data_IF_467165349542
#
_entry.id   IF_467165349542
#
_cell.length_a   1.000
_cell.length_b   1.000
_cell.length_c   1.000
_cell.angle_alpha   90.00
_cell.angle_beta   90.00
_cell.angle_gamma   90.00
#
_symmetry.space_group_name_H-M   'P 1'
#
loop_
_entity.id
_entity.type
_entity.pdbx_description
1 polymer ?
#
# COMPACT_ATOMS: atom_id res chain seq x y z
N UNK A 1 -189.58 41.83 73.56
CA UNK A 1 -188.93 42.36 73.16
C UNK A 1 -187.22 41.43 73.69
N UNK A 2 -187.18 40.11 73.53
CA UNK A 2 -186.15 39.36 73.36
C UNK A 2 -185.90 38.75 72.64
N UNK A 3 -187.22 37.89 71.46
CA UNK A 3 -187.06 37.68 70.58
C UNK A 3 -186.40 37.47 69.13
N UNK A 4 -185.80 38.84 69.21
CA UNK A 4 -185.30 39.40 67.99
C UNK A 4 -183.41 39.27 68.04
N UNK A 5 -183.10 38.41 69.06
CA UNK A 5 -181.89 39.41 69.47
C UNK A 5 -180.95 37.82 69.68
N UNK A 6 -181.62 36.41 69.06
CA UNK A 6 -181.66 35.32 69.14
C UNK A 6 -181.12 34.87 68.31
N UNK A 7 -181.80 35.38 66.72
CA UNK A 7 -182.14 35.02 65.31
C UNK A 7 -180.96 35.68 64.75
N UNK A 8 -180.41 36.93 65.39
CA UNK A 8 -178.96 37.44 64.03
C UNK A 8 -177.82 36.85 64.69
N UNK A 9 -177.42 35.91 66.30
CA UNK A 9 -176.17 35.70 66.79
C UNK A 9 -176.09 34.21 65.83
N UNK A 10 -177.25 33.59 66.02
CA UNK A 10 -177.15 31.74 65.05
C UNK A 10 -176.84 32.20 63.43
N UNK A 11 -177.09 33.33 62.70
CA UNK A 11 -176.80 33.74 61.34
C UNK A 11 -175.39 33.54 60.83
N UNK A 12 -174.28 34.77 62.30
CA UNK A 12 -173.08 34.48 62.36
C UNK A 12 -172.44 33.72 62.20
N UNK A 13 -173.03 32.56 63.24
CA UNK A 13 -172.20 31.60 63.42
C UNK A 13 -171.28 30.36 61.96
N UNK A 14 -173.09 30.65 61.55
CA UNK A 14 -172.76 29.50 60.32
C UNK A 14 -172.09 30.07 59.13
N UNK A 15 -172.20 31.32 59.09
CA UNK A 15 -171.14 32.23 58.06
C UNK A 15 -169.34 31.89 58.66
N UNK A 16 -169.09 31.57 59.51
CA UNK A 16 -167.97 31.60 60.36
C UNK A 16 -167.59 30.08 59.71
N UNK A 17 -167.99 29.25 59.93
CA UNK A 17 -167.82 27.44 59.76
C UNK A 17 -167.44 27.81 58.51
N UNK A 18 -168.25 28.15 57.14
CA UNK A 18 -168.18 27.38 55.86
C UNK A 18 -166.59 28.51 55.57
N UNK A 19 -166.28 29.28 56.01
CA UNK A 19 -164.61 30.24 55.49
C UNK A 19 -163.97 29.50 56.26
N UNK A 20 -164.05 28.01 57.47
CA UNK A 20 -162.70 27.55 57.93
C UNK A 20 -162.73 26.57 57.33
N UNK A 21 -163.86 25.76 56.51
CA UNK A 21 -163.97 24.93 55.53
C UNK A 21 -163.32 25.27 54.19
N UNK A 22 -162.89 26.18 53.87
CA UNK A 22 -162.87 26.42 52.19
C UNK A 22 -161.22 26.46 52.42
N UNK A 23 -160.72 27.54 53.50
CA UNK A 23 -159.25 27.46 53.66
C UNK A 23 -158.62 25.97 54.40
N UNK A 24 -159.16 25.41 54.64
CA UNK A 24 -158.37 23.84 55.18
C UNK A 24 -158.48 23.29 53.33
N UNK A 25 -159.50 23.09 53.02
CA UNK A 25 -159.38 22.36 51.50
C UNK A 25 -158.60 23.22 50.80
N UNK A 26 -158.12 24.12 50.97
CA UNK A 26 -156.67 25.05 50.01
C UNK A 26 -155.59 24.36 50.32
N UNK A 27 -155.42 24.90 51.47
CA UNK A 27 -154.11 24.11 52.34
C UNK A 27 -153.62 22.73 52.05
N UNK A 28 -154.52 21.67 52.06
CA UNK A 28 -154.70 20.32 51.72
C UNK A 28 -154.14 20.29 49.90
N UNK A 29 -154.51 20.58 49.21
CA UNK A 29 -154.21 20.65 47.80
C UNK A 29 -152.69 21.24 47.56
N UNK A 30 -152.08 21.96 48.00
CA UNK A 30 -151.26 23.05 48.11
C UNK A 30 -150.05 21.96 48.35
N UNK A 31 -150.26 21.42 50.07
CA UNK A 31 -149.18 20.52 50.15
C UNK A 31 -148.96 18.94 49.45
N UNK A 32 -150.04 18.68 48.68
CA UNK A 32 -149.67 17.41 47.35
C UNK A 32 -149.33 17.69 46.57
N UNK A 33 -149.49 18.88 46.22
CA UNK A 33 -148.51 19.39 44.74
C UNK A 33 -147.01 19.45 45.15
N UNK A 34 -146.53 20.00 45.95
CA UNK A 34 -145.42 20.29 46.25
C UNK A 34 -144.41 18.85 46.82
N UNK A 35 -144.97 17.82 47.42
CA UNK A 35 -145.01 16.65 47.82
C UNK A 35 -144.23 15.95 46.65
N UNK A 36 -145.52 15.72 45.47
CA UNK A 36 -145.04 15.66 44.23
C UNK A 36 -143.85 15.85 43.38
N UNK A 37 -143.51 17.03 43.15
CA UNK A 37 -142.52 17.50 42.84
C UNK A 37 -141.27 17.17 43.54
N UNK A 38 -140.84 17.20 44.69
CA UNK A 38 -139.79 17.25 45.36
C UNK A 38 -139.38 15.40 45.15
N UNK A 39 -140.11 14.48 44.47
CA UNK A 39 -140.08 12.95 44.54
C UNK A 39 -140.01 12.91 43.40
N UNK A 40 -140.30 13.72 42.05
CA UNK A 40 -140.03 13.44 40.96
C UNK A 40 -138.44 14.28 40.46
N UNK A 41 -137.76 14.89 41.31
CA UNK A 41 -136.53 15.62 41.21
C UNK A 41 -135.64 15.19 41.88
N UNK A 42 -135.91 14.24 43.06
CA UNK A 42 -134.92 13.80 43.83
C UNK A 42 -134.82 12.65 42.90
N UNK A 43 -135.91 11.85 41.99
CA UNK A 43 -135.74 10.61 41.18
C UNK A 43 -134.43 10.88 39.89
N UNK A 44 -134.89 12.37 39.28
CA UNK A 44 -133.62 12.48 38.15
C UNK A 44 -132.48 13.06 38.92
N UNK A 45 -132.58 13.16 40.11
CA UNK A 45 -130.92 13.68 40.66
C UNK A 45 -130.29 12.04 40.54
N UNK A 46 -130.63 11.13 41.13
CA UNK A 46 -130.10 9.52 41.20
C UNK A 46 -129.85 9.26 39.95
N UNK A 47 -130.68 9.43 38.94
CA UNK A 47 -130.67 8.58 37.51
C UNK A 47 -129.01 9.38 37.26
N UNK A 48 -128.94 10.50 36.98
CA UNK A 48 -127.58 11.23 36.45
C UNK A 48 -126.42 11.21 37.35
N UNK A 49 -126.52 11.50 38.91
CA UNK A 49 -125.36 10.33 39.32
C UNK A 49 -124.94 9.17 38.81
N UNK A 50 -125.92 8.00 39.24
CA UNK A 50 -125.44 7.13 38.81
C UNK A 50 -125.17 6.88 37.31
N UNK A 51 -125.35 7.97 35.84
CA UNK A 51 -124.72 7.26 35.29
C UNK A 51 -123.54 8.60 34.89
N UNK A 52 -123.14 9.63 35.78
CA UNK A 52 -121.71 9.91 36.15
C UNK A 52 -120.48 8.98 36.61
N UNK A 53 -121.14 8.44 37.47
CA UNK A 53 -119.97 7.77 38.56
C UNK A 53 -119.75 6.47 37.73
N UNK A 54 -121.01 5.62 36.53
CA UNK A 54 -120.60 5.00 35.66
C UNK A 54 -119.58 5.23 34.34
N UNK A 55 -119.63 6.40 33.58
CA UNK A 55 -118.91 6.79 33.16
C UNK A 55 -117.29 7.20 33.94
N UNK A 56 -117.27 7.68 34.99
CA UNK A 56 -116.24 8.05 35.83
C UNK A 56 -114.99 6.19 35.92
N UNK A 57 -116.07 5.37 36.39
CA UNK A 57 -115.64 3.97 36.64
C UNK A 57 -115.12 3.43 34.82
N UNK A 58 -116.07 3.83 33.92
CA UNK A 58 -115.48 2.91 32.55
C UNK A 58 -114.03 3.58 32.15
N UNK A 59 -113.60 5.34 32.53
CA UNK A 59 -112.59 6.12 32.16
C UNK A 59 -111.54 5.60 33.19
N UNK A 60 -111.89 5.18 34.14
CA UNK A 60 -110.67 5.14 35.59
C UNK A 60 -110.47 2.85 34.75
N UNK A 61 -111.03 2.81 33.94
CA UNK A 61 -110.23 0.98 33.57
C UNK A 61 -109.67 1.07 32.47
N UNK A 62 -110.63 2.59 31.48
CA UNK A 62 -109.67 2.32 30.27
C UNK A 62 -108.67 2.85 30.50
N UNK A 63 -107.72 3.99 30.77
CA UNK A 63 -106.71 4.57 31.54
C UNK A 63 -105.54 3.61 32.29
N UNK A 64 -106.29 2.93 33.25
CA UNK A 64 -105.85 1.52 33.75
C UNK A 64 -105.04 0.49 32.48
N UNK A 65 -106.14 0.00 31.66
CA UNK A 65 -105.69 -0.61 30.51
C UNK A 65 -104.36 0.35 29.71
N UNK A 66 -104.61 1.03 29.16
CA UNK A 66 -103.55 2.15 28.49
C UNK A 66 -102.83 2.10 28.68
N UNK A 67 -102.81 2.65 30.49
CA UNK A 67 -101.39 2.40 31.15
C UNK A 67 -100.56 1.13 31.20
N UNK A 68 -101.38 -0.15 31.11
CA UNK A 68 -100.35 -1.07 31.41
C UNK A 68 -100.08 -1.53 29.97
N UNK A 69 -100.93 -1.12 28.87
CA UNK A 69 -100.23 -1.30 27.73
C UNK A 69 -99.32 -0.35 27.32
N UNK A 70 -99.06 0.43 27.74
CA UNK A 70 -98.00 1.70 27.58
C UNK A 70 -96.62 1.32 28.37
N UNK A 71 -96.88 0.68 29.55
CA UNK A 71 -95.47 -0.08 30.38
C UNK A 71 -95.25 -1.38 29.77
N UNK A 72 -95.84 -2.36 28.98
CA UNK A 72 -95.87 -3.34 28.43
C UNK A 72 -95.09 -3.45 27.04
N UNK A 73 -95.25 -2.03 26.32
CA UNK A 73 -94.84 -1.66 25.18
C UNK A 73 -93.07 -1.42 25.21
N UNK A 74 -92.79 0.08 26.32
CA UNK A 74 -91.98 0.38 27.02
C UNK A 74 -90.71 -0.90 27.87
N UNK A 75 -91.49 -1.64 28.22
CA UNK A 75 -90.73 -2.87 28.70
C UNK A 75 -90.41 -3.85 27.51
N UNK A 76 -90.76 -3.68 26.48
CA UNK A 76 -90.43 -4.33 25.22
C UNK A 76 -89.39 -4.07 24.68
N UNK A 77 -89.64 -2.37 24.54
CA UNK A 77 -88.89 -1.56 24.17
C UNK A 77 -87.35 -1.65 24.21
N UNK A 78 -87.44 -1.53 26.17
CA UNK A 78 -86.34 -1.55 26.88
C UNK A 78 -84.95 -2.80 26.49
N UNK A 79 -86.08 -3.88 26.13
CA UNK A 79 -85.47 -5.83 26.71
C UNK A 79 -84.66 -5.49 24.65
N UNK A 80 -85.73 -4.96 24.00
CA UNK A 80 -84.71 -5.07 22.60
C UNK A 80 -83.69 -4.43 22.44
N UNK A 81 -83.95 -2.86 23.14
CA UNK A 81 -82.43 -2.32 23.36
C UNK A 81 -81.44 -2.96 24.40
N UNK A 82 -81.63 -3.49 25.08
CA UNK A 82 -80.90 -3.90 26.21
C UNK A 82 -79.98 -5.37 25.09
N UNK A 83 -80.74 -5.83 24.11
CA UNK A 83 -80.53 -7.12 23.43
C UNK A 83 -79.60 -7.27 22.86
N UNK A 84 -79.96 -5.57 21.72
CA UNK A 84 -79.28 -5.23 20.61
C UNK A 84 -77.80 -4.72 21.37
N UNK A 85 -78.29 -3.85 22.05
CA UNK A 85 -76.69 -3.53 22.91
C UNK A 85 -75.79 -4.49 23.28
N UNK A 86 -75.98 -5.49 23.43
CA UNK A 86 -75.56 -7.00 23.99
C UNK A 86 -74.51 -7.45 22.93
N UNK A 87 -75.50 -7.62 22.00
CA UNK A 87 -74.75 -8.08 20.54
C UNK A 87 -73.58 -7.10 20.20
N UNK A 88 -74.19 -5.40 20.13
CA UNK A 88 -72.53 -4.30 19.50
C UNK A 88 -72.00 -4.99 20.30
N UNK A 89 -71.96 -4.91 21.99
CA UNK A 89 -71.05 -4.95 22.76
C UNK A 89 -69.79 -6.12 22.27
N UNK A 90 -70.59 -7.72 22.07
CA UNK A 90 -69.98 -8.26 21.90
C UNK A 90 -69.16 -8.84 20.42
N UNK A 91 -69.77 -8.26 19.66
CA UNK A 91 -69.11 -7.40 18.41
C UNK A 91 -68.03 -6.71 18.67
N UNK A 92 -68.16 -5.63 19.17
CA UNK A 92 -67.07 -5.01 19.47
C UNK A 92 -65.56 -5.58 19.71
N UNK A 93 -66.27 -6.32 20.69
CA UNK A 93 -65.41 -7.28 21.85
C UNK A 93 -64.54 -8.33 20.89
N UNK A 94 -65.44 -8.98 20.22
CA UNK A 94 -64.81 -10.10 19.10
C UNK A 94 -63.97 -9.10 18.44
N UNK A 95 -64.49 -8.26 17.53
CA UNK A 95 -63.25 -7.49 16.36
C UNK A 95 -62.43 -7.04 16.96
N UNK A 96 -61.95 -6.44 18.60
CA UNK A 96 -60.62 -6.03 19.31
C UNK A 96 -59.90 -7.20 19.50
N UNK A 97 -60.53 -8.54 19.59
CA UNK A 97 -59.80 -9.74 20.15
C UNK A 97 -59.07 -10.17 18.31
N UNK A 98 -59.73 -10.05 17.63
CA UNK A 98 -59.47 -10.23 16.12
C UNK A 98 -58.16 -9.23 15.81
N UNK A 99 -58.16 -8.14 16.18
CA UNK A 99 -57.15 -7.07 15.64
C UNK A 99 -55.81 -6.87 16.61
N UNK A 100 -56.19 -7.33 18.21
CA UNK A 100 -55.28 -7.79 18.96
C UNK A 100 -54.59 -8.61 18.53
N UNK A 101 -55.24 -9.91 17.75
CA UNK A 101 -54.65 -11.09 17.40
C UNK A 101 -53.87 -10.61 15.87
N UNK A 102 -54.25 -10.11 15.33
CA UNK A 102 -53.67 -9.63 13.88
C UNK A 102 -52.34 -8.73 14.59
N UNK A 103 -52.63 -7.82 14.67
CA UNK A 103 -51.45 -7.12 15.60
C UNK A 103 -50.12 -7.62 16.01
N UNK A 104 -50.57 -8.85 17.20
CA UNK A 104 -49.50 -10.03 17.67
C UNK A 104 -48.72 -10.20 17.02
N UNK A 105 -49.04 -11.06 15.67
CA UNK A 105 -48.93 -11.77 14.47
C UNK A 105 -48.16 -11.28 13.97
N UNK A 106 -48.16 -10.00 13.67
CA UNK A 106 -47.21 -8.90 12.90
C UNK A 106 -46.71 -8.79 13.76
N UNK A 107 -46.22 -8.40 15.24
CA UNK A 107 -45.32 -7.89 15.59
C UNK A 107 -44.12 -9.08 16.09
N UNK A 108 -44.76 -10.08 16.18
CA UNK A 108 -43.51 -11.69 16.26
C UNK A 108 -42.98 -11.79 14.75
N UNK A 109 -43.78 -11.37 13.61
CA UNK A 109 -43.41 -11.47 12.37
C UNK A 109 -42.11 -10.53 12.02
N UNK A 110 -41.97 -9.40 12.70
CA UNK A 110 -41.21 -8.26 12.52
C UNK A 110 -39.90 -8.42 13.35
N UNK A 111 -40.21 -9.21 14.49
CA UNK A 111 -39.29 -9.35 15.21
C UNK A 111 -38.70 -10.73 15.30
N UNK A 112 -38.75 -11.52 14.28
CA UNK A 112 -38.39 -12.61 13.52
C UNK A 112 -37.65 -11.95 12.37
N UNK A 113 -38.05 -11.27 11.59
CA UNK A 113 -37.51 -10.18 10.62
C UNK A 113 -36.53 -9.51 10.94
N UNK A 114 -36.00 -9.09 12.16
CA UNK A 114 -35.27 -8.18 12.71
C UNK A 114 -34.00 -8.93 13.00
N UNK A 115 -34.45 -10.06 13.91
CA UNK A 115 -33.35 -11.08 14.41
C UNK A 115 -32.34 -11.58 13.43
N UNK A 116 -33.42 -11.94 12.48
CA UNK A 116 -32.87 -12.75 10.95
C UNK A 116 -32.01 -11.82 10.29
N UNK A 117 -32.49 -10.82 10.13
CA UNK A 117 -31.71 -9.61 9.49
C UNK A 117 -30.21 -9.16 10.54
N UNK A 118 -31.05 -9.08 11.81
CA UNK A 118 -29.12 -9.03 12.36
C UNK A 118 -28.40 -10.21 12.55
N UNK A 119 -28.60 -11.12 12.52
CA UNK A 119 -28.10 -12.81 12.13
C UNK A 119 -27.47 -12.39 11.19
N UNK A 120 -27.37 -12.09 9.99
CA UNK A 120 -27.11 -11.74 8.65
C UNK A 120 -26.47 -10.82 8.58
N UNK A 121 -26.43 -9.69 9.18
CA UNK A 121 -25.62 -8.73 9.48
C UNK A 121 -24.13 -9.01 10.01
N UNK A 122 -24.26 -9.50 10.98
CA UNK A 122 -23.37 -10.41 11.95
C UNK A 122 -22.58 -10.85 11.27
N UNK A 123 -23.17 -12.09 10.27
CA UNK A 123 -22.57 -12.99 9.21
C UNK A 123 -21.50 -12.47 7.97
N UNK A 124 -22.27 -11.70 7.78
CA UNK A 124 -21.30 -10.70 6.16
C UNK A 124 -20.66 -9.53 7.18
N UNK A 125 -20.70 -8.98 8.23
CA UNK A 125 -19.52 -8.61 8.98
C UNK A 125 -17.90 -9.57 9.08
N UNK A 126 -18.81 -10.59 9.70
CA UNK A 126 -17.49 -11.81 9.90
C UNK A 126 -16.35 -12.07 8.66
N UNK A 127 -17.31 -11.86 7.72
CA UNK A 127 -16.83 -12.66 5.97
C UNK A 127 -16.39 -11.23 5.41
N UNK A 128 -16.99 -10.54 6.18
CA UNK A 128 -15.59 -8.88 5.64
C UNK A 128 -14.21 -8.98 6.16
N UNK A 129 -14.45 -9.32 7.70
CA UNK A 129 -13.43 -9.28 8.60
C UNK A 129 -12.31 -10.11 8.00
N UNK A 130 -12.81 -11.42 7.96
CA UNK A 130 -12.01 -12.83 7.45
C UNK A 130 -11.65 -12.25 5.92
N UNK A 131 -12.12 -12.03 5.27
CA UNK A 131 -11.58 -11.27 3.73
C UNK A 131 -10.51 -10.43 4.01
N UNK A 132 -10.59 -9.56 4.55
CA UNK A 132 -9.50 -8.28 4.73
C UNK A 132 -8.47 -9.10 5.49
N UNK A 133 -8.17 -9.80 6.65
CA UNK A 133 -7.38 -10.72 7.02
C UNK A 133 -6.59 -11.17 6.01
N UNK A 134 -7.45 -12.21 5.51
CA UNK A 134 -6.88 -13.04 4.30
C UNK A 134 -5.94 -11.75 3.21
N UNK A 135 -6.71 -10.65 2.88
CA UNK A 135 -6.11 -10.17 1.75
C UNK A 135 -4.84 -9.45 2.80
N UNK A 136 -4.69 -9.08 3.61
CA UNK A 136 -3.38 -8.53 4.50
C UNK A 136 -2.42 -9.14 4.64
N UNK A 137 -2.76 -10.60 5.02
CA UNK A 137 -2.04 -11.67 4.49
C UNK A 137 -1.03 -12.23 3.41
N UNK A 138 -1.77 -11.92 2.51
CA UNK A 138 -1.41 -12.33 1.22
C UNK A 138 0.04 -11.22 0.38
N UNK A 139 -0.80 -10.10 0.79
CA UNK A 139 -0.24 -8.30 0.72
C UNK A 139 1.07 -8.75 1.75
N UNK A 140 1.38 -8.98 2.46
CA UNK A 140 2.22 -9.39 3.93
C UNK A 140 3.24 -10.30 3.10
N UNK A 141 2.90 -11.08 2.51
CA UNK A 141 3.51 -12.38 1.97
C UNK A 141 4.36 -11.78 0.51
N UNK A 142 3.47 -11.47 -0.43
CA UNK A 142 4.21 -10.82 -1.59
C UNK A 142 5.36 -9.53 -1.47
N UNK A 143 4.84 -8.74 0.20
CA UNK A 143 5.98 -7.95 0.25
C UNK A 143 7.10 -8.58 0.75
N UNK A 144 7.26 -9.56 1.69
CA UNK A 144 8.36 -10.45 2.04
C UNK A 144 8.57 -11.23 0.97
N UNK A 145 8.19 -11.78 0.13
CA UNK A 145 9.08 -12.26 -0.93
C UNK A 145 9.60 -11.37 -2.16
N UNK A 146 8.97 -9.99 -1.81
CA UNK A 146 9.84 -9.23 -2.76
C UNK A 146 11.15 -8.28 -2.32
N UNK A 147 10.78 -8.43 -0.80
CA UNK A 147 11.96 -7.98 0.00
C UNK A 147 13.15 -8.83 -0.23
N UNK A 148 12.61 -10.48 -0.12
CA UNK A 148 14.10 -11.39 -0.08
C UNK A 148 14.46 -11.54 -1.33
N UNK A 149 13.91 -11.09 -2.84
CA UNK A 149 14.31 -11.02 -3.88
C UNK A 149 14.90 -9.79 -4.33
N UNK A 150 14.99 -8.68 -3.50
CA UNK A 150 15.58 -7.59 -3.59
C UNK A 150 17.05 -7.86 -2.76
N UNK A 151 16.73 -8.18 -1.49
CA UNK A 151 18.45 -8.36 -0.78
C UNK A 151 19.20 -9.48 -1.93
N UNK A 152 18.81 -10.92 -2.21
CA UNK A 152 19.45 -11.44 -3.18
C UNK A 152 19.97 -10.87 -4.52
N UNK A 153 19.06 -10.25 -5.06
CA UNK A 153 19.91 -9.25 -6.10
C UNK A 153 21.13 -8.30 -5.84
N UNK A 154 20.59 -7.60 -4.73
CA UNK A 154 21.65 -6.55 -3.97
C UNK A 154 23.05 -7.84 -3.46
N UNK A 155 22.85 -8.56 -2.91
CA UNK A 155 24.47 -9.46 -3.06
C UNK A 155 24.21 -9.98 -4.08
N UNK A 156 24.02 -10.64 -5.38
CA UNK A 156 24.67 -10.72 -6.43
C UNK A 156 25.45 -9.61 -7.22
N UNK A 157 24.74 -8.20 -7.02
CA UNK A 157 25.38 -7.39 -7.50
C UNK A 157 26.59 -6.62 -6.99
N UNK A 158 26.98 -7.25 -5.28
CA UNK A 158 28.03 -6.92 -4.84
C UNK A 158 28.82 -7.90 -4.87
N UNK A 159 28.59 -8.82 -5.21
CA UNK A 159 29.61 -10.27 -5.31
C UNK A 159 30.01 -10.05 -7.03
N UNK A 160 29.24 -9.88 -8.29
CA UNK A 160 29.79 -9.32 -9.33
C UNK A 160 30.08 -8.16 -9.55
N UNK A 161 30.14 -6.92 -8.90
CA UNK A 161 31.06 -6.26 -8.02
C UNK A 161 32.72 -6.37 -8.18
N UNK A 162 32.62 -6.87 -6.77
CA UNK A 162 33.73 -7.59 -6.23
C UNK A 162 34.53 -8.22 -7.35
N UNK A 163 33.83 -9.32 -7.93
CA UNK A 163 34.68 -10.34 -9.11
C UNK A 163 35.23 -9.20 -10.22
N UNK A 164 34.43 -8.05 -10.71
CA UNK A 164 35.04 -6.94 -11.84
C UNK A 164 36.11 -6.21 -10.69
N UNK A 165 36.12 -6.24 -10.03
CA UNK A 165 36.95 -5.11 -9.41
C UNK A 165 38.28 -6.03 -8.88
N UNK A 166 38.25 -7.24 -9.06
CA UNK A 166 39.46 -8.07 -8.36
C UNK A 166 40.43 -8.19 -9.92
N UNK A 167 38.77 -8.79 -11.36
CA UNK A 167 39.53 -8.60 -12.36
C UNK A 167 40.64 -7.72 -12.61
N UNK A 168 39.78 -6.35 -12.34
CA UNK A 168 40.60 -5.09 -13.19
C UNK A 168 41.76 -4.61 -12.31
N UNK A 169 41.64 -5.18 -10.68
CA UNK A 169 43.41 -5.29 -10.47
C UNK A 169 44.25 -6.39 -11.09
N UNK A 170 43.53 -7.31 -11.20
CA UNK A 170 45.01 -8.56 -11.86
C UNK A 170 45.00 -7.40 -12.98
N UNK A 171 44.29 -7.24 -13.86
CA UNK A 171 44.58 -6.65 -15.17
C UNK A 171 45.53 -5.71 -15.18
N UNK A 172 44.99 -4.49 -14.21
CA UNK A 172 45.78 -3.34 -14.06
C UNK A 172 47.44 -3.35 -13.69
N UNK A 173 47.32 -4.89 -12.76
CA UNK A 173 48.71 -5.79 -12.03
C UNK A 173 49.48 -5.90 -13.27
N UNK A 174 48.84 -6.42 -14.23
CA UNK A 174 49.71 -7.37 -15.25
C UNK A 174 50.13 -5.89 -16.15
N UNK A 175 49.10 -5.26 -17.01
CA UNK A 175 49.51 -4.06 -17.75
C UNK A 175 50.90 -3.47 -16.96
N UNK A 176 50.83 -3.28 -15.99
CA UNK A 176 52.07 -2.57 -14.74
C UNK A 176 53.24 -2.89 -14.92
N UNK A 177 53.19 -4.61 -14.43
CA UNK A 177 54.54 -5.36 -14.89
C UNK A 177 55.38 -5.45 -16.36
N UNK A 178 53.95 -5.54 -17.36
CA UNK A 178 54.76 -5.36 -18.80
C UNK A 178 55.44 -4.12 -19.00
N UNK A 179 54.47 -3.03 -18.86
CA UNK A 179 55.55 -1.42 -19.07
C UNK A 179 56.58 -1.84 -18.50
N UNK A 180 56.66 -1.53 -17.13
CA UNK A 180 58.11 -1.94 -16.40
C UNK A 180 58.92 -2.81 -16.88
N UNK A 181 58.77 -3.89 -17.48
CA UNK A 181 59.43 -4.66 -18.11
C UNK A 181 60.06 -4.22 -19.51
N UNK A 182 58.95 -4.03 -19.94
CA UNK A 182 59.27 -2.77 -21.66
C UNK A 182 60.38 -1.51 -21.19
N UNK A 183 60.17 -0.87 -20.21
CA UNK A 183 60.66 -0.05 -19.89
C UNK A 183 62.73 -0.37 -19.28
N UNK A 184 61.81 -1.20 -18.44
CA UNK A 184 63.83 -2.34 -18.10
C UNK A 184 64.04 -2.45 -20.01
N UNK A 185 63.42 -3.66 -20.66
CA UNK A 185 64.43 -4.03 -21.85
C UNK A 185 64.67 -2.83 -22.47
N UNK A 186 64.06 -1.73 -22.60
CA UNK A 186 64.75 -0.04 -23.45
C UNK A 186 65.76 0.45 -22.80
N UNK A 187 65.49 0.56 -21.53
CA UNK A 187 66.71 0.78 -20.62
C UNK A 187 68.22 0.00 -20.78
N UNK A 188 68.35 -0.81 -20.70
CA UNK A 188 69.02 -2.17 -20.83
C UNK A 188 69.52 -2.13 -22.05
N UNK A 189 68.54 -2.56 -23.57
CA UNK A 189 69.02 -2.43 -24.90
C UNK A 189 70.19 -0.88 -25.05
N UNK A 190 69.51 -0.11 -24.58
CA UNK A 190 69.61 1.45 -24.94
C UNK A 190 71.65 1.06 -24.35
N UNK A 191 71.53 0.71 -22.87
CA UNK A 191 72.97 0.80 -22.49
C UNK A 191 74.09 0.10 -23.02
N UNK A 192 73.53 -1.50 -23.70
CA UNK A 192 74.57 -2.14 -23.92
C UNK A 192 74.73 -1.47 -25.21
N UNK A 193 73.58 -1.23 -26.10
CA UNK A 193 73.85 -0.13 -27.82
C UNK A 193 74.86 0.22 -27.56
N UNK A 194 74.94 1.49 -26.38
CA UNK A 194 75.57 2.56 -26.32
C UNK A 194 77.08 1.81 -25.86
N UNK A 195 77.33 0.75 -25.15
CA UNK A 195 78.45 0.23 -24.43
C UNK A 195 79.06 -0.42 -25.67
N UNK A 196 78.37 -1.11 -26.67
CA UNK A 196 79.12 -1.89 -27.88
C UNK A 196 79.65 -1.22 -29.06
N UNK A 197 79.24 0.55 -28.84
CA UNK A 197 79.15 1.19 -30.08
C UNK A 197 80.83 1.79 -29.64
N UNK A 198 81.09 2.36 -28.62
CA UNK A 198 81.81 2.53 -27.99
C UNK A 198 83.29 2.05 -27.53
N UNK A 199 83.24 0.44 -27.44
CA UNK A 199 84.13 -0.64 -28.28
C UNK A 199 84.30 -0.01 -29.32
N UNK A 200 83.52 -0.25 -30.11
CA UNK A 200 83.65 -0.37 -31.57
C UNK A 200 84.23 0.98 -32.40
N UNK A 201 84.00 2.33 -31.49
CA UNK A 201 84.86 3.32 -31.85
C UNK A 201 85.76 3.75 -30.98
N UNK A 202 86.58 2.61 -29.86
CA UNK A 202 87.48 3.16 -29.69
C UNK A 202 88.66 3.15 -30.56
N UNK A 203 88.93 2.87 -31.74
CA UNK A 203 89.48 2.48 -32.50
C UNK A 203 90.03 3.94 -33.57
N UNK A 204 89.01 4.87 -33.00
CA UNK A 204 88.74 6.35 -33.47
C UNK A 204 90.09 7.29 -33.91
N UNK A 205 90.05 6.81 -31.91
CA UNK A 205 91.43 7.91 -32.42
C UNK A 205 92.92 7.28 -32.89
N UNK A 206 93.04 5.79 -32.31
CA UNK A 206 94.61 5.44 -33.19
C UNK A 206 94.67 5.30 -34.52
N UNK A 207 92.94 5.49 -35.23
CA UNK A 207 93.21 5.73 -36.71
C UNK A 207 93.36 7.09 -37.22
N UNK A 208 92.77 8.29 -36.29
CA UNK A 208 93.38 9.35 -36.41
C UNK A 208 94.63 10.11 -36.43
N UNK A 209 95.12 9.18 -35.05
CA UNK A 209 96.91 9.17 -34.78
C UNK A 209 97.98 8.43 -36.34
N UNK A 210 97.27 7.27 -36.77
CA UNK A 210 97.86 6.45 -37.51
C UNK A 210 97.91 7.31 -38.66
N UNK A 211 97.19 7.53 -39.40
CA UNK A 211 96.52 8.64 -40.64
C UNK A 211 97.68 9.91 -40.41
N UNK A 212 97.60 10.66 -39.50
CA UNK A 212 98.76 11.70 -39.30
C UNK A 212 99.67 11.21 -39.54
N UNK A 213 100.64 10.06 -39.03
CA UNK A 213 101.62 9.52 -38.97
C UNK A 213 101.86 9.35 -40.36
N UNK A 214 101.19 8.71 -41.10
CA UNK A 214 101.09 8.16 -42.78
C UNK A 214 101.32 9.48 -43.50
N UNK A 215 101.04 11.01 -43.23
CA UNK A 215 100.67 12.23 -43.69
C UNK A 215 102.20 12.70 -43.20
N UNK A 216 102.42 12.96 -42.07
CA UNK A 216 104.12 13.63 -41.65
C UNK A 216 105.24 12.80 -42.07
N UNK A 217 105.57 11.27 -42.70
CA UNK A 217 106.50 11.05 -42.96
C UNK A 217 107.54 11.37 -43.91
N UNK A 218 107.87 12.30 -44.27
CA UNK A 218 108.90 13.18 -44.56
C UNK A 218 109.29 14.70 -44.05
N UNK A 219 108.67 14.70 -42.25
CA UNK A 219 109.47 15.62 -41.86
C UNK A 219 109.44 14.90 -40.50
N UNK A 220 111.40 15.17 -39.88
CA UNK A 220 111.63 14.66 -39.07
C UNK A 220 111.27 14.79 -37.75
N UNK A 221 110.34 15.04 -37.09
CA UNK A 221 109.88 14.36 -35.18
C UNK A 221 108.38 14.35 -35.12
N UNK A 222 108.23 13.15 -35.59
CA UNK A 222 107.15 12.67 -35.48
C UNK A 222 106.79 11.43 -33.82
N UNK A 223 106.06 11.84 -33.03
CA UNK A 223 106.06 11.23 -31.47
C UNK A 223 104.97 9.94 -31.83
N UNK A 224 106.05 8.73 -32.40
CA UNK A 224 105.81 7.24 -31.88
C UNK A 224 105.05 6.85 -30.97
N UNK A 225 104.92 7.38 -29.69
CA UNK A 225 105.07 7.53 -28.27
C UNK A 225 103.33 7.95 -28.25
N UNK A 226 102.97 8.82 -29.19
CA UNK A 226 101.51 9.05 -28.77
C UNK A 226 100.90 8.06 -29.69
N UNK A 227 100.87 7.32 -30.86
CA UNK A 227 100.45 6.24 -30.73
C UNK A 227 100.41 5.03 -30.11
N UNK A 228 101.61 5.00 -29.34
CA UNK A 228 101.83 3.93 -28.62
C UNK A 228 101.13 3.84 -27.59
N UNK A 229 100.89 5.21 -26.63
CA UNK A 229 100.19 5.47 -25.42
C UNK A 229 98.55 4.93 -26.16
N UNK A 230 97.81 5.67 -27.24
CA UNK A 230 96.72 5.52 -27.63
C UNK A 230 96.55 4.07 -27.67
N UNK A 231 97.20 3.17 -28.37
CA UNK A 231 97.20 1.91 -28.54
C UNK A 231 97.27 1.10 -26.90
N UNK A 232 97.91 1.54 -25.79
CA UNK A 232 97.63 1.32 -24.72
C UNK A 232 96.55 1.60 -23.87
N UNK A 233 96.46 2.48 -24.17
CA UNK A 233 94.88 3.01 -23.63
C UNK A 233 93.56 2.15 -24.25
N UNK A 234 93.51 2.28 -25.40
CA UNK A 234 92.73 0.96 -25.72
C UNK A 234 92.68 -0.05 -25.30
N UNK A 235 94.07 -0.79 -24.96
CA UNK A 235 94.57 -2.36 -24.83
C UNK A 235 93.69 -2.18 -23.40
N UNK A 236 94.38 -1.45 -22.74
CA UNK A 236 93.62 -1.09 -21.13
C UNK A 236 92.34 -1.04 -21.23
N UNK A 237 91.62 -0.16 -21.78
CA UNK A 237 90.08 -0.47 -21.84
C UNK A 237 89.50 -1.67 -22.53
N UNK A 238 90.00 -2.55 -23.07
CA UNK A 238 89.61 -3.83 -23.57
C UNK A 238 90.22 -5.18 -22.90
N UNK A 239 90.87 -5.15 -21.82
CA UNK A 239 91.39 -5.96 -20.87
C UNK A 239 90.17 -5.60 -19.60
N UNK A 240 90.19 -4.33 -19.15
CA UNK A 240 88.92 -4.06 -18.31
C UNK A 240 87.38 -4.40 -18.91
N UNK A 241 87.50 -4.02 -19.83
CA UNK A 241 85.90 -4.88 -20.39
C UNK A 241 85.97 -6.45 -20.21
N UNK A 242 86.77 -6.99 -21.03
CA UNK A 242 87.02 -8.17 -20.94
C UNK A 242 86.72 -8.93 -19.56
N UNK A 243 87.45 -8.65 -18.37
CA UNK A 243 86.98 -8.69 -16.85
C UNK A 243 85.98 -8.64 -16.35
N UNK A 244 85.09 -7.23 -16.80
CA UNK A 244 84.10 -7.34 -16.42
C UNK A 244 82.58 -7.91 -17.48
N UNK A 245 82.74 -8.06 -18.30
CA UNK A 245 81.98 -9.38 -19.04
C UNK A 245 82.30 -10.54 -18.33
N UNK A 246 83.28 -11.17 -18.06
CA UNK A 246 83.60 -12.50 -17.09
C UNK A 246 83.01 -12.32 -16.04
N UNK A 247 82.80 -11.24 -14.91
CA UNK A 247 82.07 -10.53 -13.75
C UNK A 247 80.77 -10.75 -13.66
N UNK A 248 80.46 -10.28 -15.21
CA UNK A 248 78.68 -10.36 -15.26
C UNK A 248 78.35 -11.56 -15.59
N UNK A 249 79.03 -12.69 -16.57
CA UNK A 249 78.61 -13.85 -16.92
C UNK A 249 78.77 -14.57 -15.49
N UNK A 250 79.74 -14.63 -15.10
CA UNK A 250 79.73 -15.25 -13.44
C UNK A 250 78.09 -15.05 -12.52
N UNK A 251 77.99 -13.56 -12.57
CA UNK A 251 76.88 -13.32 -11.93
C UNK A 251 75.47 -13.79 -12.95
N UNK A 252 75.28 -13.55 -14.09
CA UNK A 252 74.03 -13.63 -14.67
C UNK A 252 74.34 -14.71 -15.50
N UNK A 253 75.22 -15.78 -15.67
CA UNK A 253 74.66 -16.72 -16.90
C UNK A 253 74.67 -16.46 -17.97
N UNK A 254 75.04 -15.15 -18.62
CA UNK A 254 74.33 -15.24 -20.02
C UNK A 254 75.75 -15.11 -21.10
N UNK A 255 75.31 -15.99 -21.59
CA UNK A 255 76.21 -16.57 -22.89
C UNK A 255 76.42 -15.89 -23.92
N UNK A 256 75.87 -14.41 -24.07
CA UNK A 256 76.11 -13.20 -24.74
C UNK A 256 77.28 -12.76 -24.43
N UNK A 257 78.08 -12.92 -22.85
CA UNK A 257 78.53 -11.73 -22.30
C UNK A 257 80.23 -12.56 -22.94
N UNK A 258 79.82 -14.01 -23.19
CA UNK A 258 80.94 -14.53 -23.58
C UNK A 258 81.73 -13.92 -24.95
N UNK A 259 80.47 -13.43 -25.77
CA UNK A 259 80.85 -13.90 -27.48
C UNK A 259 81.64 -12.03 -27.02
N UNK A 260 81.08 -11.51 -26.52
CA UNK A 260 81.95 -10.34 -26.43
C UNK A 260 83.08 -10.33 -25.61
N UNK A 261 82.97 -11.14 -24.49
CA UNK A 261 84.69 -11.11 -24.01
C UNK A 261 85.81 -11.55 -25.33
N UNK A 262 85.07 -12.63 -25.74
CA UNK A 262 86.08 -13.23 -26.98
C UNK A 262 86.30 -12.13 -28.16
N UNK A 263 85.26 -11.20 -28.35
CA UNK A 263 85.40 -10.31 -29.57
C UNK A 263 86.51 -9.50 -28.89
N UNK A 264 86.22 -9.15 -27.41
CA UNK A 264 87.63 -7.89 -26.88
C UNK A 264 88.68 -8.54 -26.36
N UNK A 265 89.08 -9.79 -26.20
CA UNK A 265 90.22 -10.55 -26.35
C UNK A 265 90.90 -10.55 -27.26
N UNK A 266 90.48 -10.40 -28.79
CA UNK A 266 90.80 -10.59 -29.88
C UNK A 266 91.66 -9.28 -30.30
N UNK A 267 91.05 -8.40 -29.85
CA UNK A 267 91.24 -6.83 -29.51
C UNK A 267 92.32 -6.43 -29.30
N UNK A 268 92.97 -6.80 -28.13
CA UNK A 268 93.74 -6.70 -27.16
C UNK A 268 95.21 -7.30 -27.73
N UNK A 269 95.02 -8.49 -28.03
CA UNK A 269 96.02 -9.54 -28.73
C UNK A 269 96.65 -8.74 -30.13
N UNK A 270 96.03 -7.87 -30.85
CA UNK A 270 96.24 -7.24 -31.65
C UNK A 270 96.65 -6.19 -31.50
N UNK A 271 95.95 -5.52 -30.13
CA UNK A 271 96.90 -4.40 -29.75
C UNK A 271 98.29 -4.54 -29.13
N UNK A 272 98.59 -5.70 -28.04
CA UNK A 272 99.98 -6.69 -28.12
C UNK A 272 100.84 -6.61 -29.46
N UNK A 273 100.22 -6.93 -30.40
CA UNK A 273 101.13 -7.33 -31.70
C UNK A 273 101.35 -5.75 -32.39
N UNK A 274 100.44 -4.77 -32.36
CA UNK A 274 100.64 -3.61 -32.75
C UNK A 274 101.93 -2.81 -32.05
N UNK A 275 101.85 -3.35 -30.41
CA UNK A 275 102.77 -2.46 -29.51
C UNK A 275 104.15 -2.96 -29.94
N UNK A 276 104.15 -4.43 -30.12
CA UNK A 276 105.34 -5.17 -30.52
C UNK A 276 106.28 -4.67 -31.50
N UNK A 277 105.29 -4.35 -32.37
CA UNK A 277 105.98 -3.78 -33.63
C UNK A 277 106.32 -2.77 -33.65
N UNK A 278 105.63 -2.03 -33.11
CA UNK A 278 106.10 -0.21 -33.10
C UNK A 278 107.44 0.31 -32.36
N UNK A 279 107.69 -0.83 -31.17
CA UNK A 279 108.73 -1.28 -29.80
C UNK A 279 110.23 -1.19 -30.50
N UNK A 280 109.99 -2.43 -31.53
CA UNK A 280 110.92 -3.44 -31.67
C UNK A 280 111.15 -3.26 -33.21
N UNK A 281 110.35 -2.91 -34.52
CA UNK A 281 110.39 -2.52 -35.37
C UNK A 281 109.83 -1.55 -36.15
N UNK A 282 109.98 -0.27 -35.28
CA UNK A 282 109.64 1.21 -35.55
C UNK A 282 109.71 1.65 -37.15
N UNK A 283 110.68 1.45 -38.35
CA UNK A 283 110.77 1.67 -39.30
C UNK A 283 110.44 0.40 -40.40
N UNK A 284 109.57 -0.27 -40.18
CA UNK A 284 109.03 -1.59 -41.00
C UNK A 284 107.81 -0.94 -41.50
N UNK A 285 107.02 -0.20 -41.99
CA UNK A 285 106.22 0.37 -42.09
C UNK A 285 104.65 -0.94 -42.66
N UNK A 286 105.51 -1.45 -43.55
CA UNK A 286 103.88 -2.54 -44.32
C UNK A 286 103.58 -3.37 -43.00
N UNK A 287 104.84 -3.82 -42.33
CA UNK A 287 104.39 -4.46 -41.05
C UNK A 287 103.29 -3.55 -40.08
N UNK A 288 103.49 -2.13 -39.76
CA UNK A 288 103.03 -1.54 -38.92
C UNK A 288 101.40 -1.44 -39.30
N UNK A 289 101.32 -1.34 -41.39
CA UNK A 289 99.87 -1.43 -41.82
C UNK A 289 99.13 -2.60 -41.46
N UNK A 290 100.18 -3.58 -41.29
CA UNK A 290 99.26 -4.76 -41.11
C UNK A 290 98.48 -5.06 -40.52
N UNK A 291 99.22 -4.67 -38.96
CA UNK A 291 99.06 -5.02 -37.88
C UNK A 291 98.04 -4.06 -37.25
N UNK A 292 97.80 -2.53 -38.12
CA UNK A 292 97.34 -1.66 -37.92
C UNK A 292 95.78 -2.06 -38.81
N UNK A 293 95.52 -2.61 -39.93
CA UNK A 293 94.48 -2.89 -40.62
C UNK A 293 93.73 -4.61 -39.83
N UNK A 294 94.91 -5.19 -39.21
CA UNK A 294 94.26 -6.36 -38.47
C UNK A 294 93.49 -6.01 -37.05
N UNK A 295 94.01 -4.98 -36.66
CA UNK A 295 93.58 -4.04 -35.24
C UNK A 295 92.25 -3.71 -35.50
N UNK A 296 92.02 -2.90 -37.06
CA UNK A 296 90.98 -2.20 -37.32
C UNK A 296 89.71 -3.47 -37.53
N UNK A 297 90.23 -4.18 -38.27
CA UNK A 297 89.08 -5.14 -38.82
C UNK A 297 88.80 -5.94 -37.33
N UNK A 298 89.37 -6.24 -36.18
CA UNK A 298 88.89 -6.88 -35.06
C UNK A 298 88.07 -6.45 -34.32
N UNK A 299 88.71 -4.61 -34.28
CA UNK A 299 87.81 -3.86 -33.44
C UNK A 299 85.85 -3.33 -34.18
N UNK A 300 86.06 -3.72 -35.53
CA UNK A 300 84.48 -3.07 -36.24
C UNK A 300 84.36 -4.75 -36.57
N UNK A 301 84.59 -6.17 -35.85
CA UNK A 301 83.89 -7.53 -35.85
C UNK A 301 83.56 -7.41 -33.85
N UNK A 302 83.75 -6.62 -33.41
CA UNK A 302 82.86 -6.53 -31.99
C UNK A 302 81.48 -6.26 -32.45
N UNK A 303 80.89 -7.69 -31.71
CA UNK A 303 79.63 -8.01 -31.80
C UNK A 303 78.99 -6.78 -32.15
N UNK A 304 77.20 -6.09 -32.33
CA UNK A 304 76.48 -5.14 -32.64
C UNK A 304 75.16 -5.75 -31.70
N UNK A 305 74.59 -5.09 -30.83
CA UNK A 305 73.33 -5.90 -30.19
C UNK A 305 72.24 -6.31 -30.75
N UNK A 306 72.29 -6.01 -32.25
CA UNK A 306 71.27 -6.49 -32.87
C UNK A 306 71.91 -8.30 -33.27
N UNK A 307 73.42 -8.49 -33.50
CA UNK A 307 74.00 -9.44 -34.00
C UNK A 307 74.09 -10.33 -32.82
N UNK A 308 74.27 -10.24 -31.56
CA UNK A 308 73.71 -10.70 -30.44
C UNK A 308 72.94 -10.93 -30.20
N UNK A 309 71.55 -10.60 -30.21
CA UNK A 309 70.25 -10.85 -30.30
C UNK A 309 69.85 -12.08 -31.46
N UNK A 310 70.37 -12.09 -32.11
CA UNK A 310 70.06 -12.69 -33.45
C UNK A 310 71.02 -13.98 -32.56
N UNK A 311 72.09 -14.06 -32.50
CA UNK A 311 72.76 -15.08 -32.53
C UNK A 311 72.37 -16.12 -30.87
N UNK A 312 72.01 -14.84 -29.94
CA UNK A 312 71.75 -15.60 -28.81
C UNK A 312 70.18 -15.50 -28.36
N UNK A 313 69.42 -15.64 -29.11
CA UNK A 313 67.90 -15.11 -29.34
C UNK A 313 67.59 -16.58 -28.35
N UNK A 314 67.91 -17.12 -27.32
CA UNK A 314 66.96 -17.81 -26.03
C UNK A 314 68.04 -17.64 -25.28
N UNK A 315 69.44 -17.15 -24.93
CA UNK A 315 70.10 -16.40 -23.63
C UNK A 315 69.45 -14.88 -23.61
N UNK A 316 68.57 -14.21 -24.22
CA UNK A 316 68.29 -12.93 -24.28
C UNK A 316 66.93 -12.89 -23.76
N UNK A 317 66.32 -13.52 -24.00
CA UNK A 317 64.51 -13.95 -23.52
C UNK A 317 63.77 -14.01 -22.52
N UNK A 318 65.11 -14.26 -21.20
CA UNK A 318 64.77 -14.54 -20.04
C UNK A 318 65.56 -13.61 -19.11
#
# INVERSE_FOLDING_TARGET
MELEEEEENERRRIALDQRMAERRSNLQKMIHEMTANDEENNRKFRKLKEESEERLRKIMEQNQRDQAVKNANANREIDQLRSQGKREVEAIQAERMRIRKIHQRNSEKLDEEFEANRRNFELEEEKRKEELIREKERAEQRKREIEDQLKKDLEELRRRGQQRKQEMEEYLYQIQRALQMKVWNQIIESNWTNRLNTLRSSFQDIQKLYNQMKRVRDKSNFDANQLLSAISQQKELMENEANEMDKLYNEHGKTFLLDIKDSVVDVTEECNRLIYVLKNEPSNTARIEECFSALSAVTNSIPTLAELKSRNAESMKE
#
